data_IF_828927348321
#
_entry.id   IF_828927348321
#
_cell.length_a   1.000
_cell.length_b   1.000
_cell.length_c   1.000
_cell.angle_alpha   90.00
_cell.angle_beta   90.00
_cell.angle_gamma   90.00
#
_symmetry.space_group_name_H-M   'P 1'
#
loop_
_entity.id
_entity.type
_entity.pdbx_description
1 polymer ?
#
# COMPACT_ATOMS: atom_id res chain seq x y z
N UNK A 1 8.33 4.09 1.83
CA UNK A 1 7.17 3.17 1.74
C UNK A 1 6.83 2.44 0.43
N UNK A 2 6.39 0.99 0.18
CA UNK A 2 5.76 0.72 -0.49
C UNK A 2 4.60 -0.70 -0.83
N UNK A 3 3.87 0.17 -2.05
CA UNK A 3 2.31 -0.87 -2.30
C UNK A 3 2.67 -2.10 -2.71
N UNK A 4 1.70 -3.02 -1.99
CA UNK A 4 1.47 -4.90 -2.28
C UNK A 4 0.88 -5.04 -2.95
N UNK A 5 0.69 -5.94 -4.00
CA UNK A 5 -0.35 -6.72 -4.45
C UNK A 5 0.49 -8.57 -4.85
N UNK A 6 -0.32 -9.25 -5.46
CA UNK A 6 -0.02 -10.19 -5.75
C UNK A 6 0.33 -9.86 -7.14
N UNK A 7 1.48 -11.20 -7.46
CA UNK A 7 2.19 -11.39 -8.80
C UNK A 7 1.14 -10.91 -9.61
N UNK A 8 1.16 -10.18 -10.96
CA UNK A 8 1.09 -10.37 -11.91
C UNK A 8 1.51 -10.09 -13.37
N UNK A 9 0.92 -10.88 -14.37
CA UNK A 9 1.67 -10.92 -15.75
C UNK A 9 1.57 -10.03 -16.47
N UNK A 10 1.01 -9.06 -15.93
CA UNK A 10 0.21 -8.08 -16.75
C UNK A 10 0.83 -6.46 -15.87
N UNK A 11 1.39 -5.91 -17.34
CA UNK A 11 1.44 -4.54 -16.30
C UNK A 11 -0.24 -3.61 -15.76
N UNK A 12 0.04 -2.79 -14.80
CA UNK A 12 -1.20 -1.68 -14.67
C UNK A 12 -0.67 -0.64 -14.47
N UNK A 13 -1.77 0.35 -14.46
CA UNK A 13 -2.03 1.76 -14.54
C UNK A 13 -2.36 1.71 -13.12
N UNK A 14 -1.65 2.79 -11.97
CA UNK A 14 -2.22 2.94 -10.77
C UNK A 14 -2.08 4.49 -10.19
N UNK A 15 -3.36 4.73 -9.97
CA UNK A 15 -3.75 6.22 -9.85
C UNK A 15 -4.38 6.51 -8.18
N UNK A 16 -3.45 7.07 -7.74
CA UNK A 16 -3.60 7.18 -6.42
C UNK A 16 -3.75 9.01 -6.19
N UNK A 17 -5.32 8.92 -5.31
CA UNK A 17 -5.97 10.15 -4.65
C UNK A 17 -5.40 10.32 -3.82
N UNK A 18 -4.85 11.49 -3.38
CA UNK A 18 -5.18 12.10 -1.70
C UNK A 18 -6.57 13.54 -2.19
N UNK A 19 -7.38 12.84 -1.20
CA UNK A 19 -8.40 13.77 -0.98
C UNK A 19 -8.12 15.52 -0.58
N UNK A 20 -7.78 15.16 0.79
CA UNK A 20 -7.52 16.50 0.95
C UNK A 20 -6.37 17.63 0.66
N UNK A 21 -5.38 17.12 -0.41
CA UNK A 21 -4.68 17.75 -0.79
C UNK A 21 -4.89 17.84 -2.21
N UNK A 22 -6.23 17.38 -2.68
CA UNK A 22 -6.42 17.53 -4.20
C UNK A 22 -5.52 16.78 -5.40
N UNK A 23 -4.23 16.02 -4.15
CA UNK A 23 -3.17 15.41 -4.85
C UNK A 23 -3.79 14.31 -5.95
N UNK A 24 -3.09 13.91 -7.08
CA UNK A 24 -3.47 13.18 -7.84
C UNK A 24 -2.12 12.62 -8.94
N UNK A 25 -1.74 11.13 -8.48
CA UNK A 25 -0.49 10.96 -9.25
C UNK A 25 -0.69 9.43 -9.76
N UNK A 26 -0.47 9.07 -10.90
CA UNK A 26 -0.13 8.03 -11.84
C UNK A 26 1.38 7.10 -11.67
N UNK A 27 0.64 6.07 -11.47
CA UNK A 27 2.33 5.66 -11.62
C UNK A 27 2.26 4.18 -12.61
N UNK A 28 3.15 3.61 -13.21
CA UNK A 28 3.10 2.19 -13.77
C UNK A 28 3.40 1.04 -12.46
N UNK A 29 2.35 -0.03 -12.53
CA UNK A 29 2.76 -1.05 -11.71
C UNK A 29 3.65 -2.06 -13.24
N UNK A 30 4.68 -2.84 -13.48
CA UNK A 30 4.94 -3.37 -14.12
C UNK A 30 4.82 -4.72 -14.11
N UNK A 31 4.78 -5.54 -15.00
CA UNK A 31 4.38 -6.93 -14.79
C UNK A 31 5.46 -8.02 -14.02
N UNK A 32 4.76 -8.82 -13.66
CA UNK A 32 5.89 -9.55 -12.67
C UNK A 32 6.27 -8.81 -11.11
N UNK A 33 5.76 -7.50 -10.68
CA UNK A 33 5.99 -6.92 -9.42
C UNK A 33 5.19 -6.82 -8.54
N UNK A 34 5.13 -7.43 -7.55
CA UNK A 34 4.55 -7.46 -6.16
C UNK A 34 4.76 -6.16 -5.56
N UNK A 35 5.32 -5.33 -5.55
CA UNK A 35 5.45 -3.98 -4.76
C UNK A 35 5.81 -2.67 -5.97
N UNK A 36 5.21 -1.34 -5.53
CA UNK A 36 5.71 -0.58 -6.37
C UNK A 36 5.92 0.54 -4.87
N UNK A 37 7.11 1.14 -5.22
CA UNK A 37 7.05 2.49 -4.46
C UNK A 37 5.92 3.12 -4.24
N UNK A 38 6.05 3.76 -3.16
CA UNK A 38 5.13 5.32 -2.60
C UNK A 38 5.63 6.46 -3.31
N UNK A 39 5.25 7.58 -4.23
CA UNK A 39 5.86 8.30 -5.03
C UNK A 39 5.51 9.98 -4.05
N UNK A 40 6.81 9.57 -2.84
CA UNK A 40 7.16 10.23 -1.77
C UNK A 40 7.16 11.94 -2.21
N UNK A 41 7.41 12.22 -3.47
CA UNK A 41 8.19 13.03 -3.62
C UNK A 41 6.88 14.19 -4.43
N UNK A 42 6.13 13.50 -4.74
CA UNK A 42 4.39 13.95 -5.35
C UNK A 42 3.03 13.67 -4.58
N UNK A 43 3.18 12.76 -3.59
CA UNK A 43 2.26 12.55 -3.12
C UNK A 43 2.73 12.29 -1.61
N UNK A 44 2.24 13.23 -0.50
CA UNK A 44 2.25 12.85 0.95
C UNK A 44 1.88 11.83 1.39
N UNK A 45 2.79 11.29 2.80
CA UNK A 45 2.46 10.45 3.74
C UNK A 45 1.55 10.77 4.76
N UNK A 46 0.35 11.01 4.69
CA UNK A 46 0.39 10.95 6.43
C UNK A 46 -0.62 10.35 7.26
N UNK A 47 0.26 10.00 8.35
CA UNK A 47 -0.92 9.17 9.13
C UNK A 47 -2.24 9.25 9.69
N UNK A 48 -3.17 7.75 9.51
CA UNK A 48 -4.45 8.14 10.02
C UNK A 48 -5.48 8.38 8.35
N UNK A 49 -4.72 9.07 7.22
CA UNK A 49 -5.37 9.65 6.13
C UNK A 49 -5.79 8.23 4.80
N UNK A 50 -6.46 9.19 4.14
CA UNK A 50 -7.14 8.06 3.33
C UNK A 50 -6.63 8.40 1.99
N UNK A 51 -6.28 7.18 1.43
CA UNK A 51 -5.83 7.42 -0.56
C UNK A 51 -6.97 6.61 -1.26
N UNK A 52 -7.44 7.34 -2.34
CA UNK A 52 -8.23 6.13 -3.23
C UNK A 52 -6.91 5.69 -4.44
N UNK A 53 -7.11 4.44 -3.89
CA UNK A 53 -5.77 3.58 -5.09
C UNK A 53 -6.56 2.95 -6.09
N UNK A 54 -7.13 3.49 -7.70
CA UNK A 54 -7.41 2.38 -8.71
C UNK A 54 -6.24 1.86 -9.82
N UNK A 55 -6.41 1.16 -10.04
CA UNK A 55 -5.28 -0.16 -10.29
C UNK A 55 -6.14 -0.87 -11.73
N UNK A 56 -6.15 -0.15 -13.06
CA UNK A 56 -6.37 -0.75 -14.48
C UNK A 56 -5.53 -1.58 -14.72
N UNK A 57 -5.93 -2.48 -15.61
CA UNK A 57 -4.65 -3.22 -16.28
C UNK A 57 -4.86 -3.40 -17.96
N UNK A 58 -4.26 -3.93 -18.42
CA UNK A 58 -3.95 -3.83 -20.15
C UNK A 58 -5.39 -3.96 -20.55
N UNK A 59 -6.21 -4.52 -20.63
CA UNK A 59 -7.62 -5.07 -20.76
C UNK A 59 -8.91 -3.99 -20.51
N UNK A 60 -8.17 -3.28 -19.43
CA UNK A 60 -9.16 -1.77 -18.92
C UNK A 60 -10.06 -1.93 -17.85
N UNK A 61 -10.03 -3.54 -17.23
CA UNK A 61 -10.22 -3.28 -15.87
C UNK A 61 -9.77 -3.05 -15.04
N UNK A 62 -10.38 -2.25 -14.12
CA UNK A 62 -10.24 -1.38 -12.75
C UNK A 62 -10.61 -2.02 -11.45
N UNK A 63 -9.81 -1.54 -10.83
CA UNK A 63 -9.88 -2.04 -8.97
C UNK A 63 -10.10 -1.08 -8.28
N UNK A 64 -10.63 -1.15 -7.23
CA UNK A 64 -11.01 0.50 -6.75
C UNK A 64 -10.69 -0.26 -5.14
N UNK A 65 -9.57 0.51 -4.84
CA UNK A 65 -9.42 0.64 -3.21
C UNK A 65 -9.05 1.64 -2.20
N UNK A 66 -9.71 1.88 -1.28
CA UNK A 66 -9.62 2.85 0.13
C UNK A 66 -8.62 1.83 0.46
N UNK A 67 -7.25 2.99 0.58
CA UNK A 67 -6.43 2.70 1.75
C UNK A 67 -6.32 3.87 2.62
N UNK A 68 -5.98 3.23 4.16
CA UNK A 68 -5.96 4.56 5.47
C UNK A 68 -4.23 3.71 5.58
N UNK A 69 -3.55 4.56 5.46
CA UNK A 69 -1.93 4.79 5.90
C UNK A 69 -1.55 4.83 7.23
N UNK A 70 -1.47 3.65 7.85
CA UNK A 70 -0.82 3.54 8.89
C UNK A 70 0.44 3.75 9.58
N UNK A 71 1.24 4.59 10.27
CA UNK A 71 2.66 4.23 10.49
C UNK A 71 2.64 3.27 11.17
N UNK A 72 3.64 2.34 11.39
CA UNK A 72 3.74 1.77 12.47
C UNK A 72 4.57 2.30 13.48
N UNK A 73 4.27 2.48 14.59
CA UNK A 73 5.04 2.91 15.93
C UNK A 73 6.50 2.32 15.82
N UNK A 74 7.44 2.85 16.22
CA UNK A 74 9.17 2.16 16.34
C UNK A 74 9.58 1.72 17.61
N UNK A 75 8.95 2.22 18.48
CA UNK A 75 9.10 1.86 20.19
C UNK A 75 8.07 0.84 20.27
N UNK A 76 7.64 -0.28 19.77
CA UNK A 76 7.26 -1.37 19.86
C UNK A 76 7.95 -2.51 19.60
N UNK A 77 8.44 -2.91 20.99
CA UNK A 77 9.87 -3.75 21.15
C UNK A 77 10.27 -4.71 20.53
N UNK A 78 8.87 -6.07 20.11
CA UNK A 78 9.50 -6.83 18.90
C UNK A 78 8.44 -6.94 17.69
N UNK A 79 8.75 -7.61 16.92
CA UNK A 79 8.15 -7.21 15.78
C UNK A 79 6.62 -8.52 15.91
N UNK A 80 6.52 -9.31 16.75
CA UNK A 80 5.48 -9.95 17.55
C UNK A 80 4.68 -8.64 17.66
N UNK A 81 5.13 -7.55 18.75
CA UNK A 81 4.03 -6.50 18.97
C UNK A 81 3.78 -5.35 17.89
N UNK A 82 4.72 -6.05 17.01
CA UNK A 82 4.04 -4.43 15.63
C UNK A 82 3.25 -5.69 14.90
N UNK A 83 3.04 -6.73 14.82
CA UNK A 83 2.25 -7.62 13.97
C UNK A 83 0.87 -7.68 14.70
N UNK A 84 0.85 -7.54 16.32
CA UNK A 84 -0.22 -7.70 16.91
C UNK A 84 -1.07 -5.64 16.53
N UNK A 85 0.03 -4.79 16.42
CA UNK A 85 -0.61 -3.46 16.59
C UNK A 85 -0.97 -3.50 14.79
N UNK A 86 -0.41 -4.14 13.70
CA UNK A 86 -1.15 -3.99 12.38
C UNK A 86 -2.63 -4.82 12.10
N UNK A 87 -2.13 -5.72 13.17
CA UNK A 87 -4.01 -6.65 13.17
C UNK A 87 -4.72 -5.42 13.56
N UNK A 88 -4.86 -4.89 14.83
CA UNK A 88 -5.18 -4.06 15.53
C UNK A 88 -5.91 -2.65 14.51
N UNK A 89 -5.28 -2.61 13.58
CA UNK A 89 -5.31 -1.62 12.86
C UNK A 89 -5.90 -1.83 11.28
N UNK A 90 -6.23 -3.14 10.90
CA UNK A 90 -7.16 -4.00 10.18
C UNK A 90 -5.92 -3.78 8.99
N UNK A 91 -4.56 -3.84 9.15
CA UNK A 91 -3.32 -4.24 8.03
C UNK A 91 -2.38 -5.75 8.30
N UNK A 92 -3.97 -6.45 8.25
CA UNK A 92 -3.55 -8.05 7.90
C UNK A 92 -2.54 -8.38 7.26
N UNK A 93 -2.86 -8.54 5.75
CA UNK A 93 -1.64 -8.82 4.80
C UNK A 93 -0.01 -8.59 5.09
N UNK A 94 0.24 -6.98 5.40
CA UNK A 94 1.18 -6.47 6.27
C UNK A 94 1.73 -7.34 7.37
N UNK A 95 0.83 -7.30 8.41
CA UNK A 95 1.39 -8.28 9.95
C UNK A 95 1.49 -10.19 9.44
N UNK A 96 0.90 -10.19 8.44
CA UNK A 96 1.33 -11.91 7.69
C UNK A 96 2.57 -11.85 7.24
N UNK A 97 2.64 -10.99 6.35
CA UNK A 97 3.90 -10.88 5.73
C UNK A 97 5.02 -10.48 6.68
N UNK A 98 5.35 -9.93 8.00
CA UNK A 98 5.91 -9.88 9.33
C UNK A 98 6.23 -10.89 9.80
N UNK A 99 4.96 -11.62 9.94
CA UNK A 99 4.56 -12.86 10.84
C UNK A 99 5.91 -14.15 10.34
N UNK A 100 5.66 -14.21 9.27
CA UNK A 100 6.34 -14.84 7.52
C UNK A 100 8.05 -14.65 7.70
N UNK A 101 8.11 -13.78 8.27
CA UNK A 101 9.58 -12.79 8.25
C UNK A 101 10.22 -13.46 10.10
N UNK A 102 9.69 -13.95 10.38
CA UNK A 102 9.68 -14.40 11.81
C UNK A 102 10.35 -16.09 11.89
N UNK A 103 9.91 -16.88 10.89
CA UNK A 103 10.67 -18.04 10.90
C UNK A 103 11.87 -17.99 10.18
#
# INVERSE_FOLDING_TARGET
MVLWRPDSESASDVIIKHGPTRKIVTLKWSAYQSTLKWPENELPLIYGDIYNVEVTNRMGSSSFKRLVLYQLPERLPTRSHKVVWMVGRGCIPQANILLASLR
#
